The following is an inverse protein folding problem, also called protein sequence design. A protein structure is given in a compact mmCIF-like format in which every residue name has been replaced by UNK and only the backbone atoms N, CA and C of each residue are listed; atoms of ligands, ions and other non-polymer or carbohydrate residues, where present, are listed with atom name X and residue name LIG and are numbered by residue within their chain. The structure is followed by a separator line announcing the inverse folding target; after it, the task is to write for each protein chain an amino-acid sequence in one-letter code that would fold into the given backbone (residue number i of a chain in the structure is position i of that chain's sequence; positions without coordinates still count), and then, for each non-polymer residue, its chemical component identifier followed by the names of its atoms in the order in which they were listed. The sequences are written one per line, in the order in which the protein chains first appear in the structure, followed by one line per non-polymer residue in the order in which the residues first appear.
data_IF_235587772757
#
_entry.id   IF_235587772757
#
_cell.length_a   1.000
_cell.length_b   1.000
_cell.length_c   1.000
_cell.angle_alpha   90.00
_cell.angle_beta   90.00
_cell.angle_gamma   90.00
#
_symmetry.space_group_name_H-M   'P 1'
#
loop_
_entity.id
_entity.type
_entity.pdbx_description
1 polymer ?
#
# COMPACT_ATOMS: atom_id res chain seq x y z
N UNK A 1 17.46 19.84 38.44
CA UNK A 1 15.93 18.99 37.41
C UNK A 1 16.02 20.01 36.13
N UNK A 2 16.77 21.31 36.39
CA UNK A 2 16.72 22.30 35.23
C UNK A 2 17.92 21.76 34.71
N UNK A 3 19.32 21.63 34.87
CA UNK A 3 20.64 21.84 34.11
C UNK A 3 20.91 19.97 33.30
N UNK A 4 19.89 19.23 33.44
CA UNK A 4 20.10 17.69 32.51
C UNK A 4 19.28 17.83 31.12
N UNK A 5 17.60 19.12 31.08
CA UNK A 5 17.02 19.63 30.22
C UNK A 5 17.93 20.28 29.01
N UNK A 6 18.94 21.47 29.84
CA UNK A 6 19.50 22.10 28.67
C UNK A 6 20.74 21.52 28.37
N UNK A 7 21.09 20.59 28.94
CA UNK A 7 22.14 19.75 28.24
C UNK A 7 21.76 18.58 27.09
N UNK A 8 20.82 18.45 27.24
CA UNK A 8 19.94 17.49 26.39
C UNK A 8 19.13 18.10 24.86
N UNK A 9 18.79 19.35 25.37
CA UNK A 9 18.76 20.31 24.51
C UNK A 9 19.77 20.66 23.44
N UNK A 10 20.77 21.07 24.28
CA UNK A 10 21.98 21.63 23.58
C UNK A 10 22.97 20.23 22.31
N UNK A 11 23.10 19.07 23.07
CA UNK A 11 22.76 18.14 22.33
C UNK A 11 22.22 17.73 20.96
N UNK A 12 20.65 18.05 21.11
CA UNK A 12 19.61 17.88 19.89
C UNK A 12 20.29 19.28 19.03
N UNK A 13 20.11 19.95 19.52
CA UNK A 13 21.14 21.59 18.85
C UNK A 13 22.26 21.43 17.91
N UNK A 14 23.35 20.39 18.54
CA UNK A 14 24.25 20.59 17.87
C UNK A 14 23.89 19.16 17.20
N UNK A 15 23.43 18.34 17.04
CA UNK A 15 23.02 17.07 15.87
C UNK A 15 22.77 18.18 14.63
N UNK A 16 21.50 18.73 15.14
CA UNK A 16 21.20 19.27 13.82
C UNK A 16 21.57 19.81 13.06
N UNK A 17 22.26 20.88 13.70
CA UNK A 17 23.34 21.85 12.93
C UNK A 17 24.41 21.14 12.57
N UNK A 18 25.25 20.34 12.69
CA UNK A 18 25.93 19.37 11.98
C UNK A 18 25.43 18.43 10.74
N UNK A 19 23.91 18.35 10.79
CA UNK A 19 22.90 18.18 9.81
C UNK A 19 22.98 19.01 8.32
N UNK A 20 23.51 20.08 8.87
CA UNK A 20 23.64 21.81 8.15
C UNK A 20 24.72 21.75 7.19
N UNK A 21 26.12 21.10 7.69
CA UNK A 21 27.27 21.03 7.03
C UNK A 21 27.41 20.73 5.95
N UNK A 22 27.87 21.01 4.83
CA UNK A 22 27.62 20.12 3.29
C UNK A 22 29.30 19.47 3.00
N UNK A 23 30.18 18.94 3.98
CA UNK A 23 31.56 18.66 3.93
C UNK A 23 32.05 17.09 4.23
N UNK A 24 31.16 16.39 4.73
CA UNK A 24 31.23 14.96 5.21
C UNK A 24 29.98 14.13 4.59
N UNK A 25 30.15 13.98 3.30
CA UNK A 25 29.24 12.94 2.32
C UNK A 25 29.34 11.54 2.55
N UNK A 26 29.05 11.31 3.81
CA UNK A 26 29.12 9.57 4.02
C UNK A 26 28.28 8.90 2.95
N UNK A 27 28.06 7.65 3.47
CA UNK A 27 26.92 6.69 2.56
C UNK A 27 25.83 7.00 2.58
N UNK A 28 24.18 7.38 2.39
CA UNK A 28 23.22 7.73 2.71
C UNK A 28 22.92 6.35 3.52
N UNK A 29 23.07 5.56 3.70
CA UNK A 29 22.78 4.43 4.44
C UNK A 29 22.80 4.70 5.95
N UNK A 30 24.24 5.28 6.32
CA UNK A 30 24.49 5.40 7.76
C UNK A 30 23.67 6.99 8.50
N UNK A 31 23.05 7.41 7.71
CA UNK A 31 22.71 8.75 8.16
C UNK A 31 20.90 8.20 8.87
N UNK A 32 20.21 7.46 7.74
CA UNK A 32 18.95 7.52 8.28
C UNK A 32 18.68 6.34 10.22
N UNK A 33 20.02 5.40 10.03
CA UNK A 33 19.69 4.76 11.41
C UNK A 33 20.12 5.98 12.14
N UNK A 34 21.00 6.76 12.33
CA UNK A 34 21.51 7.35 13.03
C UNK A 34 20.64 8.32 13.65
N UNK A 35 19.80 8.84 12.49
CA UNK A 35 18.73 9.55 12.73
C UNK A 35 17.46 8.77 13.66
N UNK A 36 17.12 7.85 13.07
CA UNK A 36 16.36 7.12 13.67
C UNK A 36 16.27 7.01 15.19
N UNK A 37 17.90 6.39 15.10
CA UNK A 37 17.95 6.44 16.98
C UNK A 37 17.73 7.45 18.14
N UNK A 38 18.35 8.99 17.38
CA UNK A 38 18.77 9.86 18.08
C UNK A 38 16.94 10.35 18.40
N UNK A 39 16.03 9.84 17.77
CA UNK A 39 14.40 10.15 17.62
C UNK A 39 13.60 9.51 18.37
N UNK A 40 14.33 8.15 18.58
CA UNK A 40 14.07 7.15 19.46
C UNK A 40 14.38 7.46 21.37
N UNK A 41 15.61 7.64 20.74
CA UNK A 41 16.10 8.61 22.74
C UNK A 41 15.53 9.75 23.06
N UNK A 42 15.02 10.59 21.70
CA UNK A 42 14.29 11.84 22.20
C UNK A 42 12.88 11.46 22.81
N UNK A 43 12.14 10.69 22.12
CA UNK A 43 10.55 10.17 22.76
C UNK A 43 11.08 9.38 23.66
N UNK A 44 11.75 8.57 23.49
CA UNK A 44 11.76 7.98 25.39
C UNK A 44 12.00 9.14 25.96
N UNK A 45 13.35 9.30 26.10
CA UNK A 45 13.36 11.27 27.06
C UNK A 45 12.22 11.72 27.85
N UNK A 46 11.09 12.11 26.41
CA UNK A 46 9.64 12.66 26.72
C UNK A 46 9.04 11.72 27.77
N UNK A 47 8.48 10.16 27.40
CA UNK A 47 7.97 9.28 27.64
C UNK A 47 8.37 8.88 29.27
N UNK A 48 9.53 9.39 29.51
CA UNK A 48 9.80 8.91 31.23
C UNK A 48 9.81 9.97 31.96
N UNK A 49 10.01 11.34 31.12
CA UNK A 49 9.74 12.99 32.16
C UNK A 49 8.31 12.13 31.79
N UNK A 50 7.35 12.65 31.14
CA UNK A 50 5.97 12.07 31.56
C UNK A 50 5.26 11.01 31.96
N UNK A 51 5.69 10.22 32.21
CA UNK A 51 5.39 8.89 33.27
C UNK A 51 5.89 9.54 35.26
N UNK A 52 7.41 9.76 34.69
CA UNK A 52 8.32 10.19 35.39
C UNK A 52 7.41 11.32 36.79
N UNK A 53 6.65 12.36 36.48
CA UNK A 53 5.75 13.09 36.80
C UNK A 53 4.70 12.51 38.10
N UNK A 54 4.18 11.14 37.21
CA UNK A 54 2.71 10.72 37.98
C UNK A 54 3.02 9.72 38.28
N UNK A 55 4.10 8.73 38.58
CA UNK A 55 4.36 7.36 39.70
C UNK A 55 5.85 6.80 40.01
N UNK A 56 6.52 8.06 40.63
CA UNK A 56 7.89 7.86 41.20
C UNK A 56 8.32 6.92 42.29
N UNK A 57 7.39 6.35 43.07
CA UNK A 57 7.77 5.70 44.52
C UNK A 57 7.75 4.06 44.17
N UNK A 58 6.87 3.73 43.66
CA UNK A 58 6.68 2.28 43.57
C UNK A 58 7.48 1.38 41.99
N UNK A 59 7.39 2.28 40.98
CA UNK A 59 7.87 1.16 39.70
C UNK A 59 8.99 1.05 39.64
N UNK A 60 10.25 2.03 39.94
CA UNK A 60 11.87 2.69 39.50
C UNK A 60 12.37 1.13 39.32
N UNK A 61 12.50 -0.22 40.64
CA UNK A 61 13.07 -1.15 40.23
C UNK A 61 12.40 -2.51 39.21
N UNK A 62 11.16 -1.94 38.44
CA UNK A 62 10.49 -2.87 37.28
C UNK A 62 10.91 -1.96 36.29
N UNK A 63 10.72 -0.55 36.24
CA UNK A 63 11.26 -0.18 35.60
C UNK A 63 13.29 -0.14 34.91
N UNK A 64 13.57 0.16 35.97
CA UNK A 64 15.19 0.04 35.65
C UNK A 64 15.58 -1.39 35.15
N UNK A 65 14.86 -2.67 35.60
CA UNK A 65 15.24 -3.99 35.31
C UNK A 65 14.61 -4.33 33.55
N UNK A 66 13.38 -4.27 33.41
CA UNK A 66 12.65 -4.19 31.98
C UNK A 66 13.03 -3.67 31.11
N UNK A 67 13.09 -2.51 31.30
CA UNK A 67 13.27 -1.71 30.31
C UNK A 67 14.30 -0.94 30.01
N UNK A 68 15.28 -0.54 31.19
CA UNK A 68 16.89 -0.38 31.09
C UNK A 68 17.51 -1.18 30.11
N UNK A 69 18.03 -2.42 31.05
CA UNK A 69 18.72 -3.23 30.42
C UNK A 69 18.81 -3.35 28.70
N UNK A 70 17.28 -3.75 28.11
CA UNK A 70 17.21 -4.16 27.06
C UNK A 70 17.33 -3.16 25.68
N UNK A 71 17.25 -1.84 26.41
CA UNK A 71 17.27 -0.91 25.88
C UNK A 71 19.19 -0.51 25.76
N UNK A 72 19.69 -0.68 26.64
CA UNK A 72 21.29 -0.46 26.80
C UNK A 72 21.78 -1.33 26.01
N UNK A 73 21.12 -3.05 25.74
CA UNK A 73 21.60 -3.52 25.17
C UNK A 73 21.77 -3.60 23.62
N UNK A 74 21.00 -3.12 23.17
CA UNK A 74 20.18 -2.19 21.97
C UNK A 74 21.29 -1.36 21.34
N UNK A 75 21.52 -0.39 22.23
CA UNK A 75 21.75 1.09 21.78
C UNK A 75 23.56 0.12 21.51
N UNK A 76 24.40 -0.26 22.75
CA UNK A 76 25.79 0.08 23.09
C UNK A 76 25.94 -2.25 23.15
N UNK A 77 25.85 -2.42 21.40
CA UNK A 77 25.99 -4.00 21.87
C UNK A 77 28.04 -3.96 22.26
N UNK A 78 28.76 -3.22 21.84
CA UNK A 78 30.29 -3.51 21.82
C UNK A 78 30.57 -3.89 22.92
N UNK A 79 30.23 -3.32 24.73
CA UNK A 79 31.06 -3.56 25.47
C UNK A 79 30.02 -4.16 26.78
N UNK A 80 30.47 -5.87 26.56
CA UNK A 80 31.42 -6.44 27.87
C UNK A 80 30.96 -7.87 27.69
N UNK A 81 31.66 -8.67 28.05
CA UNK A 81 31.81 -9.76 27.86
C UNK A 81 30.65 -10.80 29.13
N UNK A 82 30.20 -11.64 29.20
CA UNK A 82 29.17 -12.44 29.37
C UNK A 82 28.93 -12.78 31.11
N UNK A 83 28.70 -12.11 32.12
CA UNK A 83 28.50 -12.78 33.24
C UNK A 83 27.37 -13.85 33.73
N UNK A 84 27.83 -15.26 33.05
CA UNK A 84 26.95 -16.20 33.49
C UNK A 84 26.22 -16.32 34.59
N UNK A 85 25.00 -15.91 35.13
CA UNK A 85 24.46 -16.36 36.08
C UNK A 85 23.71 -17.36 35.74
N UNK A 86 23.44 -18.56 36.24
CA UNK A 86 22.63 -19.76 35.68
C UNK A 86 21.63 -19.62 36.52
N UNK A 87 19.94 -18.97 35.93
CA UNK A 87 18.54 -19.49 36.02
C UNK A 87 18.02 -20.09 35.34
N UNK A 88 17.07 -21.04 35.28
CA UNK A 88 16.27 -21.83 34.58
C UNK A 88 15.36 -21.27 33.53
N UNK A 89 15.53 -21.69 32.64
CA UNK A 89 15.11 -21.48 30.87
C UNK A 89 13.29 -22.06 31.19
N UNK A 90 13.07 -22.03 31.93
CA UNK A 90 11.18 -22.28 32.11
C UNK A 90 10.33 -21.99 33.08
N UNK A 91 9.95 -20.57 32.69
CA UNK A 91 9.06 -19.57 32.68
C UNK A 91 8.48 -18.81 32.34
N UNK A 92 9.92 -17.68 31.68
CA UNK A 92 9.23 -16.11 31.63
C UNK A 92 9.12 -15.71 30.14
N UNK A 93 8.88 -16.24 29.09
CA UNK A 93 8.13 -16.24 28.03
C UNK A 93 7.46 -15.84 27.27
N UNK A 94 5.90 -15.33 28.28
CA UNK A 94 4.77 -14.84 27.93
C UNK A 94 4.20 -13.64 28.26
N UNK A 95 4.90 -12.40 28.49
CA UNK A 95 4.77 -11.11 29.12
C UNK A 95 5.35 -9.77 28.20
N UNK A 96 5.80 -10.19 27.27
CA UNK A 96 6.41 -9.28 26.59
C UNK A 96 5.10 -8.66 25.00
N UNK A 97 4.24 -9.75 25.06
CA UNK A 97 2.92 -9.08 23.59
C UNK A 97 2.08 -8.12 24.86
N UNK A 98 1.54 -7.65 26.01
CA UNK A 98 0.99 -6.51 25.73
C UNK A 98 1.16 -5.29 26.06
N UNK A 99 3.14 -5.53 25.99
CA UNK A 99 3.59 -3.63 26.31
C UNK A 99 3.82 -3.36 25.19
N UNK A 100 4.14 -4.47 23.92
CA UNK A 100 4.43 -3.16 22.82
C UNK A 100 2.54 -3.01 21.86
N UNK A 101 1.55 -4.11 22.11
CA UNK A 101 0.31 -3.51 22.06
C UNK A 101 -0.06 -1.95 22.65
N UNK A 102 0.11 -2.05 23.55
CA UNK A 102 0.11 -0.74 25.03
C UNK A 102 0.59 0.20 23.84
N UNK A 103 2.11 0.12 23.69
CA UNK A 103 2.65 1.41 22.90
C UNK A 103 1.78 1.92 22.13
N UNK A 104 1.54 0.50 21.14
CA UNK A 104 0.55 1.09 19.53
C UNK A 104 -0.40 1.56 19.63
N UNK A 105 -1.33 1.05 20.70
CA UNK A 105 -3.02 1.93 21.07
C UNK A 105 -2.60 3.41 21.77
N UNK A 106 -1.57 3.70 22.45
CA UNK A 106 -1.25 5.02 22.95
C UNK A 106 -0.34 5.84 21.29
N UNK A 107 0.10 5.30 20.62
CA UNK A 107 0.41 5.95 19.16
C UNK A 107 -0.89 6.38 18.28
N UNK A 108 -1.97 5.43 18.33
CA UNK A 108 -3.01 5.33 17.66
C UNK A 108 -3.66 6.54 18.21
N UNK A 109 -4.00 6.62 19.27
CA UNK A 109 -5.17 7.44 20.20
C UNK A 109 -4.29 9.53 20.09
N UNK A 110 -2.91 8.84 19.87
CA UNK A 110 -2.32 10.99 19.92
C UNK A 110 -2.60 11.02 18.46
N UNK A 111 -2.67 9.80 17.31
CA UNK A 111 -2.64 10.38 15.96
C UNK A 111 -4.30 10.70 15.82
N UNK A 112 -5.03 10.31 16.37
CA UNK A 112 -6.55 10.34 16.47
C UNK A 112 -7.14 11.78 16.48
N UNK A 113 -6.29 12.40 18.00
CA UNK A 113 -6.37 13.37 18.39
C UNK A 113 -5.40 14.53 18.03
N UNK A 114 -4.23 14.45 17.45
CA UNK A 114 -3.75 15.38 16.31
C UNK A 114 -4.26 15.82 15.51
N UNK A 115 -5.47 15.27 15.09
CA UNK A 115 -6.46 15.86 13.43
C UNK A 115 -7.31 16.73 13.72
N UNK A 116 -7.12 18.32 13.65
CA UNK A 116 -7.92 19.09 13.76
C UNK A 116 -9.46 19.18 13.28
N UNK A 117 -10.17 18.78 13.65
CA UNK A 117 -11.91 18.98 13.23
C UNK A 117 -11.71 20.46 12.40
N UNK A 118 -12.16 20.55 11.45
CA UNK A 118 -12.87 21.08 10.81
C UNK A 118 -14.00 22.17 10.98
N UNK A 119 -14.00 24.07 11.91
CA UNK A 119 -14.81 24.64 12.33
C UNK A 119 -15.99 24.24 11.57
N UNK A 120 -17.14 23.48 12.64
CA UNK A 120 -18.55 23.70 12.20
C UNK A 120 -18.71 25.24 12.37
N UNK A 121 -19.45 25.67 11.62
CA UNK A 121 -20.02 27.08 11.09
C UNK A 121 -21.59 26.36 11.00
N UNK A 122 -22.39 26.44 12.37
CA UNK A 122 -23.69 26.46 12.79
C UNK A 122 -24.53 28.21 12.13
N UNK A 123 -24.80 27.98 10.86
CA UNK A 123 -25.93 29.16 10.83
C UNK A 123 -27.29 28.13 9.97
N UNK A 124 -27.74 27.62 11.04
CA UNK A 124 -29.25 27.19 10.50
C UNK A 124 -30.66 28.10 10.36
N UNK A 125 -30.56 27.94 9.31
CA UNK A 125 -32.32 28.03 8.36
C UNK A 125 -32.52 26.87 7.79
N UNK A 126 -33.61 26.94 8.02
CA UNK A 126 -34.77 25.76 8.24
C UNK A 126 -35.33 26.16 6.53
N UNK A 127 -35.52 24.94 5.72
CA UNK A 127 -36.95 25.09 4.77
C UNK A 127 -37.37 25.53 3.56
N UNK A 128 -36.56 24.98 2.15
CA UNK A 128 -37.81 25.09 1.30
C UNK A 128 -37.15 24.60 -0.03
N UNK A 129 -36.34 24.10 -0.24
CA UNK A 129 -35.81 24.01 -1.41
C UNK A 129 -35.59 22.14 -2.29
N UNK A 130 -35.61 21.61 -1.08
CA UNK A 130 -35.52 20.21 -1.51
C UNK A 130 -36.54 19.71 -2.19
N UNK A 131 -37.23 20.16 -3.21
CA UNK A 131 -38.05 19.40 -4.41
C UNK A 131 -37.95 19.95 -5.69
N UNK A 132 -36.77 20.21 -6.08
CA UNK A 132 -36.06 20.73 -7.38
C UNK A 132 -35.38 20.39 -7.89
N UNK A 133 -34.45 19.79 -7.21
CA UNK A 133 -33.04 19.55 -7.50
C UNK A 133 -33.07 18.35 -8.10
N UNK A 134 -33.96 17.56 -8.32
CA UNK A 134 -34.02 15.66 -9.25
C UNK A 134 -34.38 16.01 -10.49
N UNK A 135 -34.51 17.12 -11.32
CA UNK A 135 -35.15 17.18 -12.33
C UNK A 135 -34.12 18.67 -13.22
N UNK A 136 -33.01 19.06 -12.94
CA UNK A 136 -31.76 19.46 -13.92
C UNK A 136 -30.40 19.39 -13.95
N UNK A 137 -30.12 18.02 -13.28
CA UNK A 137 -29.03 17.58 -13.51
C UNK A 137 -28.54 16.58 -15.45
N UNK A 138 -29.92 16.79 -15.81
CA UNK A 138 -29.89 16.24 -17.51
C UNK A 138 -29.60 17.30 -18.34
N UNK A 139 -29.66 18.61 -18.12
CA UNK A 139 -29.29 19.73 -19.06
C UNK A 139 -28.70 21.19 -18.92
N UNK A 140 -27.74 21.03 -19.28
CA UNK A 140 -26.62 22.28 -19.04
C UNK A 140 -24.75 21.44 -19.04
N UNK A 141 -23.97 20.87 -19.64
CA UNK A 141 -23.55 22.31 -20.73
C UNK A 141 -22.83 21.88 -21.69
N UNK A 142 -23.73 21.91 -22.78
CA UNK A 142 -23.20 22.75 -24.22
C UNK A 142 -22.59 23.90 -24.34
N UNK A 143 -21.38 24.80 -23.59
CA UNK A 143 -20.69 25.47 -23.83
C UNK A 143 -19.43 25.44 -24.14
N UNK A 144 -19.14 26.12 -25.08
CA UNK A 144 -17.58 26.59 -25.68
C UNK A 144 -16.38 26.31 -25.32
N UNK A 145 -15.92 24.75 -25.42
CA UNK A 145 -15.04 24.54 -24.67
C UNK A 145 -13.69 24.64 -26.01
N UNK A 146 -13.48 25.99 -26.36
CA UNK A 146 -12.26 26.43 -27.24
C UNK A 146 -11.15 26.09 -26.03
N UNK A 147 -10.93 25.67 -25.16
CA UNK A 147 -9.71 25.43 -24.44
C UNK A 147 -10.21 23.75 -24.06
N UNK A 148 -10.07 22.88 -24.17
CA UNK A 148 -10.46 21.76 -23.52
C UNK A 148 -8.87 21.18 -23.13
N UNK A 149 -8.07 21.06 -22.33
CA UNK A 149 -6.60 21.02 -22.36
C UNK A 149 -7.12 19.24 -23.15
N UNK A 150 -6.05 19.45 -23.64
CA UNK A 150 -5.57 17.51 -24.39
C UNK A 150 -5.89 16.75 -23.56
N UNK A 151 -6.55 15.72 -23.39
CA UNK A 151 -6.72 15.15 -22.23
C UNK A 151 -5.38 13.48 -22.64
N UNK A 152 -4.72 13.51 -21.62
CA UNK A 152 -4.05 12.29 -21.50
C UNK A 152 -4.67 10.82 -22.20
N UNK A 153 -3.79 10.24 -23.30
CA UNK A 153 -4.63 9.02 -23.41
C UNK A 153 -3.63 8.46 -23.24
N UNK A 154 -4.10 7.01 -22.67
CA UNK A 154 -3.26 5.75 -22.85
C UNK A 154 -3.87 5.07 -22.70
N UNK A 155 -3.09 4.06 -24.02
CA UNK A 155 -3.65 3.08 -24.92
C UNK A 155 -3.39 1.64 -23.92
N UNK A 156 -4.75 0.91 -24.07
CA UNK A 156 -5.32 -0.41 -23.18
C UNK A 156 -5.00 -1.14 -24.05
N UNK A 157 -4.56 -2.37 -23.44
CA UNK A 157 -4.58 -3.78 -24.85
C UNK A 157 -4.39 -4.62 -24.07
N UNK A 158 -4.94 -6.28 -24.30
CA UNK A 158 -4.48 -7.21 -23.56
C UNK A 158 -3.47 -8.17 -24.41
N UNK A 159 -2.48 -8.93 -23.56
CA UNK A 159 -1.66 -9.37 -24.10
C UNK A 159 -2.14 -10.92 -23.29
N UNK A 160 -2.35 -11.95 -24.29
CA UNK A 160 -2.42 -12.97 -24.25
C UNK A 160 -1.15 -14.38 -24.54
N UNK A 161 -0.59 -14.80 -23.53
CA UNK A 161 0.49 -15.99 -23.47
C UNK A 161 -0.28 -17.02 -23.33
N UNK A 162 0.66 -18.35 -24.67
CA UNK A 162 0.09 -19.17 -24.92
C UNK A 162 -1.56 -19.77 -25.22
N UNK A 163 -1.53 -18.75 -25.89
CA UNK A 163 -3.12 -18.91 -26.95
C UNK A 163 -3.11 -19.51 -27.06
N UNK A 164 -4.57 -20.70 -26.81
CA UNK A 164 -5.48 -21.68 -27.54
C UNK A 164 -4.37 -23.21 -26.75
N UNK A 165 -4.00 -23.27 -25.72
CA UNK A 165 -3.52 -23.98 -25.08
C UNK A 165 -4.01 -24.04 -23.45
N UNK A 166 -4.43 -24.93 -22.75
CA UNK A 166 -4.94 -25.11 -21.17
C UNK A 166 -4.23 -24.14 -19.83
N UNK A 167 -2.81 -23.78 -20.68
CA UNK A 167 -2.09 -22.66 -19.82
C UNK A 167 -2.47 -21.27 -20.05
N UNK A 168 -3.14 -21.09 -21.10
CA UNK A 168 -3.28 -19.15 -21.60
C UNK A 168 -3.53 -18.83 -20.01
N UNK A 169 -2.31 -17.48 -20.17
CA UNK A 169 -2.62 -16.42 -19.20
C UNK A 169 -3.06 -15.23 -19.90
N UNK A 170 -4.09 -14.13 -19.47
CA UNK A 170 -4.30 -12.90 -20.01
C UNK A 170 -3.81 -11.78 -19.00
N UNK A 171 -3.19 -10.66 -19.48
CA UNK A 171 -2.75 -9.88 -19.37
C UNK A 171 -3.49 -8.60 -19.41
N UNK A 172 -3.78 -7.61 -18.25
CA UNK A 172 -3.70 -6.45 -18.93
C UNK A 172 -3.21 -5.25 -18.84
N UNK A 173 -2.70 -4.19 -20.38
CA UNK A 173 -1.88 -3.37 -20.46
C UNK A 173 -2.16 -2.03 -20.46
N UNK A 174 -1.90 -1.26 -19.17
CA UNK A 174 -2.60 -0.22 -19.01
C UNK A 174 -0.63 0.98 -20.25
N UNK A 175 -1.00 1.31 -20.86
CA UNK A 175 0.68 1.90 -21.38
C UNK A 175 1.80 1.23 -21.79
N UNK A 176 2.47 1.53 -20.52
CA UNK A 176 3.81 0.79 -20.34
C UNK A 176 3.94 -0.48 -19.61
N UNK A 177 2.68 -0.22 -18.68
CA UNK A 177 2.53 -1.35 -17.29
C UNK A 177 1.54 -2.51 -17.90
N UNK A 178 2.34 -3.61 -17.18
CA UNK A 178 1.63 -4.81 -17.22
C UNK A 178 1.23 -5.47 -16.38
N UNK A 179 -0.39 -5.50 -15.96
CA UNK A 179 -0.71 -6.14 -15.05
C UNK A 179 -1.55 -7.67 -15.04
N UNK A 180 -1.22 -8.37 -13.97
CA UNK A 180 -2.31 -9.61 -14.06
C UNK A 180 -2.63 -10.09 -12.72
N UNK A 181 -2.85 -11.26 -12.94
CA UNK A 181 -3.55 -11.93 -11.04
C UNK A 181 -2.76 -12.96 -10.97
N UNK A 182 -1.91 -13.33 -10.12
CA UNK A 182 -1.20 -14.36 -9.75
C UNK A 182 -1.31 -15.34 -8.72
N UNK A 183 -1.08 -16.45 -8.42
CA UNK A 183 -1.08 -17.08 -7.35
C UNK A 183 -0.33 -16.11 -5.98
N UNK A 184 -0.82 -16.49 -4.75
CA UNK A 184 0.29 -15.59 -3.61
C UNK A 184 1.01 -16.75 -3.47
N UNK A 185 2.68 -16.09 -3.49
CA UNK A 185 3.60 -16.62 -3.47
C UNK A 185 3.40 -18.05 -2.07
N UNK A 186 3.15 -17.99 -1.14
CA UNK A 186 2.77 -18.97 -0.06
C UNK A 186 2.24 -20.02 -0.25
N UNK A 187 1.57 -19.83 -1.63
CA UNK A 187 0.50 -21.19 -2.23
C UNK A 187 1.40 -22.00 -2.92
N UNK A 188 2.19 -21.25 -3.62
CA UNK A 188 3.21 -22.20 -4.14
C UNK A 188 4.27 -23.21 -3.17
N UNK A 189 4.21 -22.85 -2.18
CA UNK A 189 4.77 -23.41 -0.99
C UNK A 189 4.09 -24.50 -0.42
N UNK A 190 3.15 -24.22 0.13
CA UNK A 190 1.80 -25.02 0.68
C UNK A 190 0.59 -25.13 0.37
N UNK A 191 0.52 -26.44 -0.27
CA UNK A 191 -1.05 -26.61 -1.48
C UNK A 191 -2.04 -27.01 -0.08
N UNK A 192 -1.77 -27.03 1.06
CA UNK A 192 -2.66 -27.34 2.04
C UNK A 192 -3.37 -26.50 3.01
N UNK A 193 -2.74 -25.14 2.54
CA UNK A 193 -4.01 -23.81 3.11
C UNK A 193 -4.82 -23.73 2.93
N UNK A 194 -6.06 -23.28 3.55
CA UNK A 194 -7.26 -23.56 3.81
C UNK A 194 -7.82 -22.49 2.73
N UNK A 195 -8.92 -23.24 1.76
CA UNK A 195 -9.70 -22.26 0.36
C UNK A 195 -10.61 -21.46 1.71
N UNK A 196 -10.40 -20.38 0.69
CA UNK A 196 -10.89 -19.73 -0.51
C UNK A 196 -8.92 -19.42 -1.17
N UNK A 197 -8.09 -19.49 -0.87
CA UNK A 197 -7.46 -19.11 -2.18
C UNK A 197 -7.61 -18.09 -3.20
N UNK A 198 -7.66 -16.93 -3.35
CA UNK A 198 -7.79 -15.85 -3.98
C UNK A 198 -6.64 -15.39 -4.69
N UNK A 199 -6.87 -15.34 -6.19
CA UNK A 199 -5.09 -14.84 -7.16
C UNK A 199 -4.79 -13.23 -6.95
N UNK A 200 -3.91 -12.76 -6.33
CA UNK A 200 -3.35 -11.40 -5.98
C UNK A 200 -2.97 -11.05 -7.41
N UNK A 201 -3.56 -9.83 -7.64
CA UNK A 201 -3.58 -8.56 -8.88
C UNK A 201 -1.72 -8.50 -8.20
N UNK A 202 -0.94 -7.87 -9.59
CA UNK A 202 0.60 -7.87 -9.12
C UNK A 202 0.83 -7.15 -10.40
N UNK A 203 2.04 -6.33 -10.19
CA UNK A 203 3.03 -5.15 -11.65
C UNK A 203 3.87 -6.42 -12.26
N UNK A 204 3.78 -7.36 -13.33
CA UNK A 204 4.41 -7.73 -14.00
C UNK A 204 6.09 -6.81 -14.36
N UNK A 205 6.81 -8.25 -13.95
CA UNK A 205 8.33 -7.52 -13.93
C UNK A 205 8.71 -7.12 -15.14
N UNK A 206 8.06 -6.82 -16.27
CA UNK A 206 8.54 -6.52 -17.79
C UNK A 206 7.37 -5.70 -17.68
N UNK A 207 7.61 -3.99 -18.99
CA UNK A 207 7.22 -3.49 -19.22
C UNK A 207 6.81 -4.15 -20.98
N UNK A 208 5.82 -3.43 -20.90
CA UNK A 208 4.94 -3.77 -22.23
C UNK A 208 5.91 -3.73 -23.31
N UNK A 209 6.77 -2.07 -23.38
CA UNK A 209 8.14 -1.67 -24.75
C UNK A 209 8.99 -3.36 -24.78
N UNK A 210 9.44 -3.65 -23.04
CA UNK A 210 10.49 -4.76 -23.49
C UNK A 210 9.44 -6.04 -23.71
N UNK A 211 8.42 -6.33 -23.30
CA UNK A 211 7.95 -7.31 -23.68
C UNK A 211 7.85 -7.84 -25.05
N UNK A 212 7.57 -6.75 -25.69
CA UNK A 212 7.15 -6.90 -27.19
C UNK A 212 8.66 -6.76 -28.20
N UNK A 213 9.86 -6.12 -27.30
CA UNK A 213 11.01 -6.60 -28.40
C UNK A 213 11.61 -8.07 -27.83
N UNK A 214 11.12 -8.36 -26.95
CA UNK A 214 12.08 -9.72 -25.99
C UNK A 214 11.28 -10.97 -27.37
N UNK A 215 10.22 -10.66 -28.15
CA UNK A 215 9.72 -11.60 -29.35
C UNK A 215 9.33 -12.21 -28.32
N UNK A 216 8.73 -11.90 -26.81
CA UNK A 216 7.36 -13.13 -26.48
C UNK A 216 6.19 -13.14 -27.29
N UNK A 217 6.10 -14.38 -27.33
CA UNK A 217 5.00 -14.83 -28.25
C UNK A 217 3.62 -14.92 -27.84
N UNK A 218 3.08 -13.31 -27.29
CA UNK A 218 2.23 -12.80 -26.78
C UNK A 218 1.52 -12.39 -27.88
N UNK A 219 -0.31 -12.58 -28.24
CA UNK A 219 -0.61 -12.01 -28.82
C UNK A 219 -1.48 -10.56 -28.12
N UNK A 220 -0.90 -9.98 -28.87
CA UNK A 220 -1.27 -8.21 -28.65
C UNK A 220 -2.71 -7.93 -29.14
N UNK A 221 -3.74 -7.57 -28.30
CA UNK A 221 -5.00 -7.10 -28.15
C UNK A 221 -5.67 -5.87 -28.39
N UNK A 222 -5.44 -4.48 -29.27
CA UNK A 222 -5.67 -3.12 -28.75
C UNK A 222 -7.12 -2.92 -28.44
N UNK A 223 -7.42 -2.96 -27.12
CA UNK A 223 -9.28 -2.77 -26.93
C UNK A 223 -9.80 -1.44 -26.79
N UNK A 224 -8.74 -0.26 -26.83
CA UNK A 224 -8.79 1.26 -26.71
C UNK A 224 -8.27 1.84 -26.43
N UNK A 225 -8.45 3.07 -25.70
CA UNK A 225 -7.92 4.13 -24.99
C UNK A 225 -8.60 4.34 -23.50
N UNK A 226 -7.92 4.66 -22.64
CA UNK A 226 -8.22 5.31 -21.46
C UNK A 226 -8.09 7.20 -21.20
N UNK A 227 -8.73 7.43 -21.18
CA UNK A 227 -8.67 9.13 -21.29
C UNK A 227 -8.41 10.07 -19.85
N UNK A 228 -7.61 10.02 -19.61
CA UNK A 228 -7.13 10.97 -18.53
C UNK A 228 -6.78 12.32 -18.51
N UNK A 229 -6.89 13.00 -17.18
CA UNK A 229 -6.79 14.48 -16.77
C UNK A 229 -5.01 14.77 -17.00
N UNK A 230 -4.40 13.52 -15.76
CA UNK A 230 -2.47 13.68 -16.31
C UNK A 230 -2.04 12.18 -15.90
N UNK A 231 -0.77 12.29 -15.83
CA UNK A 231 0.02 11.35 -15.54
C UNK A 231 0.07 10.33 -14.07
N UNK A 232 -0.44 11.35 -13.30
CA UNK A 232 -0.98 10.70 -11.89
C UNK A 232 -1.58 9.91 -12.05
N UNK A 233 -3.30 10.24 -12.72
CA UNK A 233 -4.31 9.28 -12.67
C UNK A 233 -3.95 8.03 -13.56
N UNK A 234 -3.20 7.62 -14.15
CA UNK A 234 -2.44 6.90 -14.25
C UNK A 234 -1.88 5.71 -13.27
N UNK A 235 -1.22 6.10 -12.38
CA UNK A 235 -0.87 5.83 -11.25
C UNK A 235 -1.50 5.13 -10.07
N UNK A 236 -2.79 6.44 -10.19
CA UNK A 236 -3.61 5.95 -9.28
C UNK A 236 -4.44 4.95 -9.87
N UNK A 237 -4.90 4.61 -11.07
CA UNK A 237 -5.39 3.49 -11.70
C UNK A 237 -4.43 2.55 -11.36
N UNK A 238 -3.43 2.06 -11.85
CA UNK A 238 -2.70 0.82 -11.32
C UNK A 238 -2.72 0.69 -10.00
N UNK A 239 -2.80 1.51 -9.25
CA UNK A 239 -2.92 1.37 -7.86
C UNK A 239 -4.12 0.87 -7.40
N UNK A 240 -5.12 1.64 -7.91
CA UNK A 240 -6.48 1.14 -7.79
C UNK A 240 -6.76 -0.32 -8.01
N UNK A 241 -5.99 -0.48 -9.15
CA UNK A 241 -6.51 -2.15 -10.48
C UNK A 241 -5.33 -2.96 -8.89
N UNK A 242 -4.82 -2.95 -8.44
CA UNK A 242 -3.84 -3.95 -7.39
C UNK A 242 -4.25 -3.93 -5.75
N UNK A 243 -5.61 -3.06 -5.58
CA UNK A 243 -6.11 -2.87 -5.02
C UNK A 243 -7.44 -3.74 -4.92
N UNK A 244 -8.14 -4.81 -5.39
CA UNK A 244 -9.09 -4.65 -6.60
C UNK A 244 -8.84 -6.76 -5.38
N UNK A 245 -9.40 -6.93 -4.40
CA UNK A 245 -9.79 -8.21 -4.09
C UNK A 245 -10.53 -9.27 -4.80
N UNK A 246 -9.83 -9.95 -5.31
CA UNK A 246 -9.87 -11.10 -6.42
C UNK A 246 -11.26 -12.33 -5.62
N UNK A 247 -11.95 -12.64 -6.75
CA UNK A 247 -12.96 -13.68 -6.38
C UNK A 247 -11.91 -14.73 -5.92
N UNK A 248 -12.61 -15.57 -5.01
CA UNK A 248 -11.89 -16.82 -4.66
C UNK A 248 -12.09 -18.10 -6.08
N UNK A 249 -10.53 -18.98 -5.88
CA UNK A 249 -10.98 -20.14 -6.58
C UNK A 249 -12.32 -20.58 -7.43
N UNK A 250 -13.00 -20.67 -6.03
CA UNK A 250 -14.03 -21.88 -5.97
C UNK A 250 -15.32 -21.47 -6.83
N UNK A 251 -14.97 -19.61 -6.75
CA UNK A 251 -15.87 -18.95 -7.55
C UNK A 251 -15.06 -18.31 -8.81
N UNK A 252 -14.29 -19.28 -9.57
CA UNK A 252 -14.01 -19.22 -10.94
C UNK A 252 -13.21 -18.03 -10.88
N UNK A 253 -12.56 -17.12 -9.99
CA UNK A 253 -11.53 -16.18 -10.19
C UNK A 253 -10.27 -16.60 -10.84
N UNK A 254 -10.62 -15.93 -11.97
CA UNK A 254 -9.41 -16.40 -13.20
C UNK A 254 -8.43 -14.59 -13.44
N UNK A 255 -7.66 -14.74 -13.95
CA UNK A 255 -7.06 -13.82 -14.41
C UNK A 255 -7.70 -13.11 -15.73
N UNK A 256 -8.58 -13.45 -16.53
CA UNK A 256 -9.33 -12.91 -17.37
C UNK A 256 -10.82 -12.09 -16.68
N UNK A 257 -11.41 -12.79 -15.36
CA UNK A 257 -11.96 -12.31 -14.31
C UNK A 257 -11.42 -10.98 -13.55
N UNK A 258 -10.21 -10.98 -13.27
CA UNK A 258 -9.64 -9.55 -13.10
C UNK A 258 -9.59 -8.38 -13.91
N UNK A 259 -9.04 -8.82 -14.85
CA UNK A 259 -9.09 -7.46 -16.13
C UNK A 259 -10.75 -7.29 -16.41
N UNK A 260 -11.32 -7.79 -16.23
CA UNK A 260 -13.36 -7.58 -16.18
C UNK A 260 -13.61 -6.56 -15.36
N UNK A 261 -12.56 -6.90 -13.79
CA UNK A 261 -13.32 -6.42 -13.19
C UNK A 261 -11.95 -4.65 -13.18
N UNK A 262 -11.17 -4.66 -13.45
CA UNK A 262 -10.43 -3.24 -13.99
C UNK A 262 -10.97 -2.91 -14.79
N UNK A 263 -11.30 -3.05 -16.00
CA UNK A 263 -12.45 -2.64 -16.94
C UNK A 263 -13.45 -1.54 -16.05
N UNK A 264 -14.35 -2.81 -15.54
CA UNK A 264 -15.43 -2.54 -15.10
C UNK A 264 -15.41 -0.97 -13.87
N UNK A 265 -14.09 -0.90 -12.91
CA UNK A 265 -13.82 -0.06 -12.48
C UNK A 265 -13.63 1.43 -13.01
N UNK A 266 -12.80 1.37 -14.11
CA UNK A 266 -12.62 1.93 -15.04
C UNK A 266 -13.44 2.90 -15.84
N UNK A 267 -14.72 2.36 -16.57
CA UNK A 267 -15.67 2.74 -16.94
C UNK A 267 -17.00 3.03 -15.70
N UNK A 268 -16.88 2.61 -14.74
CA UNK A 268 -17.51 3.69 -13.42
C UNK A 268 -17.24 4.48 -13.08
N UNK A 269 -15.20 4.91 -13.33
CA UNK A 269 -14.88 6.74 -13.33
C UNK A 269 -15.17 7.41 -14.19
N UNK A 270 -15.35 6.79 -15.47
CA UNK A 270 -15.35 7.58 -16.69
C UNK A 270 -14.17 7.86 -17.61
N UNK A 271 -12.81 7.03 -16.87
CA UNK A 271 -11.80 6.77 -17.35
C UNK A 271 -12.12 5.95 -19.34
N UNK A 272 -12.59 5.03 -19.25
CA UNK A 272 -12.96 4.34 -20.62
C UNK A 272 -14.95 4.57 -21.06
N UNK A 273 -14.72 4.61 -22.50
CA UNK A 273 -15.86 4.09 -22.92
C UNK A 273 -16.19 2.63 -22.80
N UNK A 274 -17.98 2.55 -23.08
CA UNK A 274 -18.56 1.65 -22.76
C UNK A 274 -17.93 0.52 -24.14
N UNK A 275 -17.40 0.81 -25.18
CA UNK A 275 -17.19 0.60 -26.20
C UNK A 275 -15.47 -0.50 -25.68
N UNK A 276 -14.87 0.11 -24.49
CA UNK A 276 -13.95 -0.58 -24.37
C UNK A 276 -14.02 -1.88 -23.24
N UNK A 277 -15.96 -1.88 -22.35
CA UNK A 277 -15.83 -2.65 -21.89
C UNK A 277 -16.70 -3.90 -22.41
N UNK A 278 -16.98 -3.75 -23.84
CA UNK A 278 -17.77 -4.40 -24.71
C UNK A 278 -16.61 -5.14 -25.46
N UNK A 279 -15.27 -4.74 -26.43
CA UNK A 279 -14.72 -5.27 -26.74
C UNK A 279 -13.88 -6.20 -26.04
N UNK A 280 -13.62 -6.27 -24.84
CA UNK A 280 -13.17 -6.94 -24.15
C UNK A 280 -14.03 -8.08 -23.44
N UNK A 281 -15.21 -8.14 -23.24
CA UNK A 281 -16.53 -8.90 -23.35
C UNK A 281 -16.47 -10.23 -24.83
N UNK A 282 -16.11 -9.34 -26.08
CA UNK A 282 -16.07 -10.42 -27.41
C UNK A 282 -15.04 -11.16 -26.78
N UNK A 283 -13.84 -10.62 -26.45
CA UNK A 283 -12.43 -11.65 -26.41
C UNK A 283 -12.45 -12.23 -25.05
N UNK A 284 -13.27 -12.23 -24.16
CA UNK A 284 -13.40 -12.81 -22.76
C UNK A 284 -14.23 -13.74 -23.32
N UNK A 285 -15.24 -13.78 -23.72
CA UNK A 285 -15.92 -15.29 -24.27
C UNK A 285 -15.56 -15.73 -25.38
N UNK A 286 -14.78 -15.08 -26.34
CA UNK A 286 -13.81 -15.96 -27.18
C UNK A 286 -13.16 -17.12 -26.76
N UNK A 287 -12.26 -16.42 -26.05
CA UNK A 287 -11.37 -17.57 -25.59
C UNK A 287 -11.91 -18.54 -24.26
N UNK A 288 -12.46 -18.32 -23.73
CA UNK A 288 -13.87 -19.11 -22.96
C UNK A 288 -14.16 -20.30 -24.14
N UNK A 289 -15.08 -19.94 -25.12
CA UNK A 289 -14.92 -20.99 -25.95
C UNK A 289 -13.70 -21.79 -26.47
N UNK A 290 -12.80 -21.25 -26.89
CA UNK A 290 -11.56 -22.40 -27.56
C UNK A 290 -10.96 -22.70 -25.80
N UNK A 291 -11.14 -22.69 -24.98
CA UNK A 291 -10.60 -23.21 -23.78
C UNK A 291 -11.34 -24.77 -23.51
N UNK A 292 -12.66 -24.04 -23.91
CA UNK A 292 -13.60 -25.11 -23.44
C UNK A 292 -13.80 -26.35 -24.54
N UNK A 293 -13.54 -25.98 -25.90
CA UNK A 293 -13.33 -27.12 -27.21
C UNK A 293 -11.93 -27.47 -26.94
N UNK A 294 -10.35 -27.06 -26.33
CA UNK A 294 -9.32 -27.82 -26.01
C UNK A 294 -9.65 -28.51 -24.80
N UNK A 295 -10.13 -28.45 -23.74
CA UNK A 295 -10.69 -29.25 -22.54
C UNK A 295 -11.49 -30.85 -23.20
N UNK A 296 -12.56 -30.49 -24.08
CA UNK A 296 -13.37 -31.07 -24.81
C UNK A 296 -12.53 -32.54 -25.79
N UNK A 297 -11.26 -31.90 -26.08
CA UNK A 297 -10.56 -32.60 -27.40
C UNK A 297 -9.52 -33.46 -26.51
N UNK A 298 -9.29 -33.03 -25.25
CA UNK A 298 -7.97 -33.98 -24.67
C UNK A 298 -8.80 -34.96 -23.32
N UNK A 299 -9.98 -35.12 -23.34
CA UNK A 299 -10.78 -36.28 -23.14
C UNK A 299 -10.92 -37.62 -23.63
#
# INVERSE_FOLDING_TARGET
MYYGWQQAMHAGWHVLASLKSPRNVGSPSSYSHTLVRWSLLFLYSIFVEYLGGTCWINSRPILERQLYEPLLLFFFPKNRQPVLTASNPKKDMQTSAPLSTLLLIFVWILSVRASPLPPIDDSTQVSRSYRRADSQAHRRIETDDAHAKPKYQVKLEIAISLKGTIKEHSFLVIGNTILHAEWPDDYLDDPELPTPVALVPKVYKLTAEKARVKKKKWDWISIGEASLDNENDEEIIIKSALAIKMPARKSNGGCRDFIKMVLGMLHERGFVDESVVKGYGEIYEERARALQEIMSESD
#
